data_IF_826929924852
#
_entry.id   IF_826929924852
#
_cell.length_a   1.000
_cell.length_b   1.000
_cell.length_c   1.000
_cell.angle_alpha   90.00
_cell.angle_beta   90.00
_cell.angle_gamma   90.00
#
_symmetry.space_group_name_H-M   'P 1'
#
loop_
_entity.id
_entity.type
_entity.pdbx_description
1 polymer ?
#
# COMPACT_ATOMS: atom_id res chain seq x y z
N UNK A 1 5.33 -10.00 -22.32
CA UNK A 1 5.19 -9.52 -21.77
C UNK A 1 6.29 -8.13 -21.72
N UNK A 2 6.95 -8.83 -22.62
CA UNK A 2 7.93 -7.70 -23.54
C UNK A 2 7.23 -6.03 -24.26
N UNK A 3 6.32 -6.62 -24.89
CA UNK A 3 5.52 -5.69 -25.65
C UNK A 3 4.52 -4.86 -24.89
N UNK A 4 4.16 -5.46 -23.45
CA UNK A 4 3.58 -4.64 -22.44
C UNK A 4 4.58 -3.47 -21.64
N UNK A 5 5.16 -4.06 -21.57
CA UNK A 5 6.92 -2.79 -21.08
C UNK A 5 6.86 -1.59 -22.05
N UNK A 6 7.23 -1.97 -23.48
CA UNK A 6 7.43 -1.48 -25.09
C UNK A 6 6.27 0.00 -24.82
N UNK A 7 4.86 -0.92 -24.78
CA UNK A 7 3.61 0.17 -24.84
C UNK A 7 3.39 0.91 -23.60
N UNK A 8 3.99 0.61 -22.63
CA UNK A 8 3.96 1.69 -21.39
C UNK A 8 4.92 2.95 -22.06
N UNK A 9 6.13 2.54 -22.65
CA UNK A 9 7.32 3.82 -23.04
C UNK A 9 6.67 4.01 -24.07
N UNK A 10 5.85 3.58 -25.09
CA UNK A 10 5.22 4.51 -25.90
C UNK A 10 3.91 5.32 -25.76
N UNK A 11 3.80 5.54 -24.23
CA UNK A 11 3.25 6.35 -23.54
C UNK A 11 3.84 7.87 -23.31
N UNK A 12 4.10 8.80 -24.26
CA UNK A 12 5.58 9.40 -24.17
C UNK A 12 5.88 10.14 -22.04
N UNK A 13 4.72 10.37 -21.87
CA UNK A 13 5.08 11.13 -20.22
C UNK A 13 4.97 10.22 -19.65
N UNK A 14 5.21 8.72 -19.60
CA UNK A 14 5.69 7.22 -18.48
C UNK A 14 7.11 7.04 -19.55
N UNK A 15 7.25 7.04 -20.58
CA UNK A 15 8.18 6.95 -21.21
C UNK A 15 9.68 8.15 -20.67
N UNK A 16 9.04 9.40 -20.83
CA UNK A 16 10.01 10.61 -20.15
C UNK A 16 10.16 10.51 -18.72
N UNK A 17 9.78 9.72 -17.55
CA UNK A 17 9.25 9.70 -16.38
C UNK A 17 10.19 8.40 -15.43
N UNK A 18 10.31 7.47 -16.31
CA UNK A 18 10.70 6.19 -16.41
C UNK A 18 12.33 6.58 -16.73
N UNK A 19 12.54 6.96 -18.20
CA UNK A 19 14.08 7.61 -18.32
C UNK A 19 14.86 8.56 -17.59
N UNK A 20 13.90 10.01 -17.29
CA UNK A 20 14.67 10.73 -15.96
C UNK A 20 15.16 9.98 -14.69
N UNK A 21 14.28 9.25 -14.38
CA UNK A 21 14.50 8.23 -13.71
C UNK A 21 15.41 7.15 -13.47
N UNK A 22 15.69 6.75 -14.89
CA UNK A 22 17.17 5.66 -15.13
C UNK A 22 17.76 6.69 -14.87
N UNK A 23 18.19 7.74 -15.60
CA UNK A 23 19.51 8.55 -15.11
C UNK A 23 19.87 9.02 -13.98
N UNK A 24 19.02 9.18 -13.15
CA UNK A 24 19.08 9.55 -11.54
C UNK A 24 19.51 8.13 -10.76
N UNK A 25 18.86 7.15 -11.22
CA UNK A 25 19.74 5.71 -10.66
C UNK A 25 20.83 4.98 -11.33
N UNK A 26 21.52 5.65 -12.53
CA UNK A 26 22.33 5.10 -13.24
C UNK A 26 23.28 6.25 -12.45
N UNK A 27 23.50 7.44 -12.49
CA UNK A 27 24.29 8.44 -11.70
C UNK A 27 24.66 7.46 -10.19
N UNK A 28 23.57 7.14 -9.56
CA UNK A 28 23.81 6.21 -8.19
C UNK A 28 24.51 5.02 -8.29
N UNK A 29 24.52 4.50 -9.33
CA UNK A 29 25.08 2.88 -9.69
C UNK A 29 26.51 3.29 -9.85
N UNK A 30 26.62 4.30 -11.03
CA UNK A 30 27.99 5.12 -11.34
C UNK A 30 28.83 5.09 -9.68
N UNK A 31 28.74 6.18 -9.42
CA UNK A 31 28.82 6.43 -7.93
C UNK A 31 29.22 5.37 -6.79
N UNK A 32 28.38 4.50 -6.92
CA UNK A 32 28.56 3.21 -6.37
C UNK A 32 29.87 2.13 -7.10
N UNK A 33 29.79 2.31 -8.27
CA UNK A 33 30.90 1.43 -8.75
C UNK A 33 32.14 2.04 -9.00
N UNK A 34 32.15 3.56 -8.75
CA UNK A 34 33.56 3.85 -8.28
C UNK A 34 34.39 3.70 -6.86
N UNK A 35 33.36 3.43 -6.02
CA UNK A 35 33.57 2.98 -4.70
C UNK A 35 33.89 2.01 -4.87
N UNK A 36 33.40 1.09 -5.49
CA UNK A 36 34.04 -0.75 -5.48
C UNK A 36 35.02 -0.42 -6.30
N UNK A 37 35.56 0.00 -7.17
CA UNK A 37 36.75 0.17 -7.97
C UNK A 37 37.77 0.57 -7.29
N UNK A 38 37.38 1.84 -6.66
CA UNK A 38 38.33 2.36 -5.54
C UNK A 38 39.01 1.32 -4.30
N UNK A 39 38.33 0.62 -3.96
CA UNK A 39 38.62 -0.75 -2.93
C UNK A 39 39.30 -1.71 -4.05
N UNK A 40 38.91 -1.74 -5.00
CA UNK A 40 39.91 -2.86 -5.93
C UNK A 40 39.19 -4.18 -6.60
N UNK A 41 37.76 -3.67 -5.92
CA UNK A 41 36.70 -5.04 -6.28
C UNK A 41 35.32 -4.47 -7.57
N UNK A 42 35.94 -4.14 -8.63
CA UNK A 42 35.18 -3.66 -10.21
C UNK A 42 34.15 -4.99 -10.09
N UNK A 43 32.90 -4.96 -9.52
CA UNK A 43 32.26 -5.62 -9.69
C UNK A 43 30.37 -5.41 -10.44
N UNK A 44 29.74 -5.70 -10.90
CA UNK A 44 28.72 -5.16 -11.09
C UNK A 44 27.18 -5.71 -10.55
N UNK A 45 27.55 -7.21 -10.19
CA UNK A 45 26.82 -7.64 -9.27
C UNK A 45 26.75 -6.99 -7.78
N UNK A 46 27.86 -6.75 -7.45
CA UNK A 46 28.01 -6.34 -6.07
C UNK A 46 27.08 -4.73 -5.78
N UNK A 47 27.30 -3.74 -6.80
CA UNK A 47 26.77 -2.70 -7.34
C UNK A 47 25.25 -3.00 -7.21
N UNK A 48 24.67 -3.80 -8.16
CA UNK A 48 23.34 -3.78 -7.80
C UNK A 48 22.93 -4.22 -6.76
N UNK A 49 23.28 -4.91 -5.86
CA UNK A 49 23.25 -5.12 -4.32
C UNK A 49 23.15 -4.17 -3.12
N UNK A 50 24.44 -3.29 -3.39
CA UNK A 50 24.80 -2.39 -2.36
C UNK A 50 23.24 -1.61 -3.22
N UNK A 51 23.31 -0.86 -3.85
CA UNK A 51 22.21 -0.11 -4.99
C UNK A 51 20.68 -0.48 -4.31
N UNK A 52 20.55 -1.48 -4.30
CA UNK A 52 19.09 -1.94 -3.44
C UNK A 52 18.98 -1.80 -2.15
N UNK A 53 20.36 -1.64 -1.61
CA UNK A 53 20.39 -1.51 -0.21
C UNK A 53 20.22 0.09 0.19
N UNK A 54 20.69 0.76 -0.88
CA UNK A 54 20.58 2.10 -0.96
C UNK A 54 19.46 2.80 -0.98
N UNK A 55 18.82 2.43 -2.26
CA UNK A 55 17.45 2.66 -2.54
C UNK A 55 16.42 2.22 -1.45
N UNK A 56 16.48 0.95 -0.61
CA UNK A 56 15.04 0.57 0.04
C UNK A 56 15.43 1.53 1.21
N UNK A 57 16.73 1.56 1.82
CA UNK A 57 17.47 2.32 3.31
C UNK A 57 16.29 4.28 3.10
N UNK A 58 16.49 4.50 2.02
CA UNK A 58 16.04 6.10 1.52
C UNK A 58 14.45 5.63 1.44
N UNK A 59 13.76 4.51 0.97
CA UNK A 59 12.46 4.23 1.21
C UNK A 59 11.71 4.05 2.57
N UNK A 60 12.53 3.56 3.22
CA UNK A 60 12.74 2.94 4.95
C UNK A 60 11.76 3.35 5.73
N UNK A 61 11.31 5.41 6.09
CA UNK A 61 10.61 5.84 6.24
C UNK A 61 9.62 6.07 5.47
N UNK A 62 9.15 5.15 4.39
CA UNK A 62 7.92 5.59 3.32
C UNK A 62 7.43 4.16 3.92
N UNK A 63 8.24 2.61 3.85
CA UNK A 63 7.78 1.55 4.74
C UNK A 63 7.14 1.29 5.72
N UNK A 64 7.68 2.05 6.37
CA UNK A 64 7.66 2.19 7.94
C UNK A 64 6.48 3.02 8.12
N UNK A 65 5.72 4.08 7.44
CA UNK A 65 4.47 4.33 7.74
C UNK A 65 3.77 3.23 7.16
N UNK A 66 3.96 2.75 6.07
CA UNK A 66 3.21 1.85 5.43
C UNK A 66 2.71 0.55 6.33
N UNK A 67 3.64 -0.30 6.96
CA UNK A 67 3.90 -1.00 8.04
C UNK A 67 2.94 -0.58 9.38
N UNK A 68 3.25 0.76 9.58
CA UNK A 68 1.95 1.13 10.96
C UNK A 68 0.43 1.15 10.34
N UNK A 69 0.30 1.68 8.85
CA UNK A 69 -1.00 0.97 8.87
C UNK A 69 -1.31 -0.45 8.64
N UNK A 70 -0.53 -1.28 8.26
CA UNK A 70 -0.48 -3.15 8.23
C UNK A 70 -1.39 -3.23 10.07
N UNK A 71 -0.41 -3.01 11.16
CA UNK A 71 -0.81 -3.16 12.41
C UNK A 71 -2.12 -2.53 13.18
N UNK A 72 -2.54 -1.06 12.14
CA UNK A 72 -3.50 -1.07 12.68
C UNK A 72 -4.94 -1.39 12.07
N UNK A 73 -4.62 -2.01 10.85
CA UNK A 73 -5.46 -2.56 10.20
C UNK A 73 -5.81 -4.15 10.88
N UNK A 74 -4.73 -4.94 11.17
CA UNK A 74 -4.91 -6.24 11.84
C UNK A 74 -6.22 -5.92 13.23
N UNK A 75 -6.24 -4.36 13.62
CA UNK A 75 -6.96 -4.11 14.93
C UNK A 75 -8.21 -4.25 14.06
N UNK A 76 -7.93 -3.30 13.04
CA UNK A 76 -9.85 -3.41 12.46
C UNK A 76 -10.22 -4.28 11.84
N UNK A 77 -9.45 -5.27 11.73
CA UNK A 77 -10.10 -6.53 10.76
C UNK A 77 -10.86 -7.09 11.60
N UNK A 78 -10.93 -7.62 12.90
CA UNK A 78 -12.50 -8.36 13.07
C UNK A 78 -13.49 -7.32 13.69
N UNK A 79 -13.42 -6.18 13.24
CA UNK A 79 -14.87 -5.02 12.79
C UNK A 79 -14.85 -4.89 11.75
N UNK A 80 -14.23 -5.25 10.98
CA UNK A 80 -14.66 -5.20 9.15
C UNK A 80 -14.94 -6.33 8.63
N UNK A 81 -14.52 -7.72 9.41
CA UNK A 81 -14.92 -9.14 8.92
C UNK A 81 -16.75 -9.16 9.43
N UNK A 82 -16.83 -8.86 10.80
CA UNK A 82 -18.52 -8.22 11.06
C UNK A 82 -19.30 -7.41 10.51
N UNK A 83 -18.56 -6.62 10.04
CA UNK A 83 -19.42 -6.02 8.67
C UNK A 83 -20.05 -6.90 7.06
N UNK A 84 -18.11 -7.19 7.10
CA UNK A 84 -18.60 -8.00 6.33
C UNK A 84 -19.39 -9.50 6.04
N UNK A 85 -19.60 -9.91 7.39
CA UNK A 85 -20.33 -10.88 7.71
C UNK A 85 -22.00 -10.81 7.42
N UNK A 86 -22.43 -9.44 8.15
CA UNK A 86 -23.81 -8.62 8.29
C UNK A 86 -24.11 -8.47 6.98
N UNK A 87 -23.35 -8.42 5.52
CA UNK A 87 -23.32 -8.34 4.42
C UNK A 87 -23.55 -9.34 3.49
N UNK A 88 -23.03 -10.60 3.90
CA UNK A 88 -22.22 -11.87 3.31
C UNK A 88 -23.56 -12.39 2.03
N UNK A 89 -25.10 -12.18 2.17
CA UNK A 89 -26.05 -12.77 1.58
C UNK A 89 -26.65 -11.48 0.94
N UNK A 90 -26.27 -10.07 1.16
CA UNK A 90 -26.88 -9.01 -0.07
C UNK A 90 -25.57 -8.68 -0.58
N UNK A 91 -26.48 -8.54 -2.08
CA UNK A 91 -26.10 -8.24 -3.15
C UNK A 91 -26.57 -6.76 -3.81
N UNK A 92 -27.47 -6.82 -3.29
CA UNK A 92 -28.58 -5.30 -3.53
C UNK A 92 -27.22 -3.80 -3.49
N UNK A 93 -27.53 -3.14 -4.83
CA UNK A 93 -26.32 -1.85 -4.57
C UNK A 93 -26.74 -1.23 -3.41
N UNK A 94 -27.57 -0.81 -2.37
CA UNK A 94 -27.51 -0.36 -1.51
C UNK A 94 -27.12 -1.20 0.12
N UNK A 95 -27.22 -2.46 -0.46
CA UNK A 95 -26.59 -3.22 0.89
C UNK A 95 -25.01 -3.33 0.40
N UNK A 96 -24.26 -3.21 -0.66
CA UNK A 96 -23.36 -3.00 -1.13
C UNK A 96 -22.30 -1.28 -0.54
N UNK A 97 -23.66 -0.64 -0.75
CA UNK A 97 -23.47 0.88 -0.50
C UNK A 97 -23.54 1.26 1.03
N UNK A 98 -24.26 0.92 1.61
CA UNK A 98 -24.10 0.55 3.28
C UNK A 98 -23.05 -0.50 3.94
N UNK A 99 -22.49 -1.07 3.21
CA UNK A 99 -21.11 -1.83 3.94
C UNK A 99 -19.95 -0.88 3.18
N UNK A 100 -19.96 -0.58 2.45
CA UNK A 100 -18.64 0.41 1.91
C UNK A 100 -18.74 1.65 3.20
N UNK A 101 -19.87 2.47 3.52
CA UNK A 101 -19.59 3.03 4.38
C UNK A 101 -19.33 2.56 6.03
N UNK A 102 -20.18 1.53 6.66
CA UNK A 102 -20.12 1.03 7.88
C UNK A 102 -18.08 1.20 7.81
N UNK A 103 -18.17 0.23 6.99
CA UNK A 103 -16.50 -0.04 6.70
C UNK A 103 -15.44 1.59 6.48
N UNK A 104 -16.14 2.47 6.41
CA UNK A 104 -15.24 3.67 5.97
C UNK A 104 -15.63 4.69 7.30
N UNK A 105 -16.52 4.14 8.25
CA UNK A 105 -16.36 4.82 9.69
C UNK A 105 -15.16 3.60 10.43
N UNK A 106 -15.47 2.54 10.46
CA UNK A 106 -14.48 1.99 10.87
C UNK A 106 -13.10 2.91 10.91
N UNK A 107 -12.47 2.86 9.31
CA UNK A 107 -11.21 3.29 8.98
C UNK A 107 -11.42 4.69 10.03
N UNK A 108 -12.62 5.71 9.83
CA UNK A 108 -12.52 6.83 10.85
C UNK A 108 -12.73 6.75 12.06
N UNK A 109 -12.90 5.75 12.75
CA UNK A 109 -12.71 5.95 14.30
C UNK A 109 -11.12 5.52 14.55
N UNK A 110 -10.72 4.96 14.00
CA UNK A 110 -8.93 4.62 14.28
C UNK A 110 -8.08 5.79 13.74
N UNK A 111 -9.00 6.92 12.66
CA UNK A 111 -7.87 7.90 12.24
C UNK A 111 -7.52 7.20 10.97
N UNK A 112 -7.40 6.23 10.11
CA UNK A 112 -7.06 5.65 9.16
C UNK A 112 -7.79 6.04 7.69
N UNK A 113 -6.94 5.66 6.90
CA UNK A 113 -7.90 5.89 5.45
C UNK A 113 -7.47 4.40 4.52
N UNK A 114 -8.36 3.48 3.65
CA UNK A 114 -8.41 2.52 3.16
C UNK A 114 -7.17 2.59 2.40
N UNK A 115 -6.63 3.46 1.94
CA UNK A 115 -5.51 4.43 0.93
C UNK A 115 -4.24 4.03 1.19
N UNK A 116 -4.09 3.84 2.54
CA UNK A 116 -2.32 3.23 3.27
C UNK A 116 -1.92 2.63 2.62
N UNK A 117 -2.43 1.16 2.41
CA UNK A 117 -1.71 0.19 2.08
C UNK A 117 -1.15 -0.04 0.66
N UNK A 118 -2.03 0.43 -0.58
CA UNK A 118 -0.84 0.56 -1.81
C UNK A 118 -0.13 1.18 -2.26
N UNK A 119 -0.12 2.31 -1.38
CA UNK A 119 0.85 3.38 -1.93
C UNK A 119 2.50 2.73 -2.25
N UNK A 120 2.84 1.35 -1.38
CA UNK A 120 4.26 0.76 -1.61
C UNK A 120 4.48 -0.04 -3.11
N UNK A 121 3.19 -0.14 -4.08
CA UNK A 121 3.07 -1.03 -4.87
C UNK A 121 3.52 -0.14 -6.04
N UNK A 122 2.70 1.09 -6.11
CA UNK A 122 2.74 2.61 -6.94
C UNK A 122 4.23 2.89 -7.07
N UNK A 123 4.78 3.06 -5.56
CA UNK A 123 6.09 3.72 -6.20
C UNK A 123 7.05 2.84 -6.17
N UNK A 124 7.03 1.43 -6.06
CA UNK A 124 8.23 -0.04 -6.27
C UNK A 124 8.00 -0.07 -7.99
N UNK A 125 6.69 -0.01 -8.73
CA UNK A 125 6.87 0.15 -10.01
C UNK A 125 7.82 0.85 -11.18
N UNK A 126 7.83 1.73 -10.69
CA UNK A 126 8.78 3.08 -11.27
C UNK A 126 9.87 2.96 -11.29
N UNK A 127 10.69 1.75 -10.10
CA UNK A 127 11.71 1.89 -9.63
C UNK A 127 12.30 1.01 -10.36
N UNK A 128 11.70 -0.61 -10.41
CA UNK A 128 11.82 -1.71 -11.18
C UNK A 128 11.95 -1.57 -12.35
N UNK A 129 11.89 -0.82 -13.66
CA UNK A 129 11.40 -0.38 -14.61
C UNK A 129 12.90 0.54 -15.14
N UNK A 130 12.70 1.86 -14.09
CA UNK A 130 13.80 2.23 -14.04
C UNK A 130 15.16 1.75 -14.41
N UNK A 131 15.25 0.67 -13.56
CA UNK A 131 16.74 -0.25 -13.39
C UNK A 131 16.62 -1.31 -14.14
N UNK A 132 15.52 -1.84 -14.91
CA UNK A 132 15.75 -2.87 -15.83
C UNK A 132 15.96 -1.60 -17.15
N UNK A 133 16.07 -0.60 -17.42
CA UNK A 133 16.47 0.29 -18.70
C UNK A 133 18.27 0.63 -18.34
N UNK A 134 18.56 0.93 -17.14
CA UNK A 134 19.77 0.77 -16.25
C UNK A 134 20.57 -0.67 -16.50
N UNK A 135 19.92 -1.60 -16.61
CA UNK A 135 20.95 -3.04 -16.81
C UNK A 135 20.83 -3.32 -18.13
N UNK A 136 19.54 -3.10 -18.75
CA UNK A 136 19.77 -3.03 -20.74
C UNK A 136 20.79 -2.28 -20.91
N UNK A 137 20.95 -0.93 -20.89
CA UNK A 137 21.73 0.18 -21.22
C UNK A 137 22.99 0.98 -20.35
N UNK A 138 23.39 -0.06 -19.86
CA UNK A 138 24.32 0.21 -19.04
C UNK A 138 25.58 1.11 -19.11
N UNK A 139 25.83 0.89 -20.40
CA UNK A 139 26.65 2.13 -21.31
C UNK A 139 26.12 3.57 -20.97
N UNK A 140 24.37 3.32 -21.56
CA UNK A 140 23.61 4.66 -21.07
C UNK A 140 23.91 5.68 -20.32
N UNK A 141 23.67 4.65 -19.07
CA UNK A 141 22.93 5.33 -18.08
C UNK A 141 24.51 5.36 -16.94
N UNK A 142 25.36 4.52 -17.27
CA UNK A 142 26.65 4.62 -15.74
C UNK A 142 27.61 4.99 -16.66
N UNK A 143 28.17 6.13 -16.10
CA UNK A 143 29.36 6.65 -17.20
C UNK A 143 30.65 5.97 -16.94
N UNK A 144 30.97 5.82 -16.26
CA UNK A 144 32.32 4.58 -16.30
C UNK A 144 32.16 3.23 -17.19
N UNK A 145 31.28 3.10 -17.52
CA UNK A 145 31.16 1.54 -18.23
C UNK A 145 31.05 2.35 -19.60
N UNK A 146 31.30 3.51 -19.98
CA UNK A 146 31.45 3.86 -21.45
C UNK A 146 33.28 3.79 -21.92
N UNK A 147 33.71 3.67 -21.08
CA UNK A 147 35.12 3.68 -21.26
C UNK A 147 35.98 2.69 -21.15
N UNK A 148 35.24 1.54 -20.66
CA UNK A 148 35.39 0.19 -20.57
C UNK A 148 35.63 -0.56 -21.89
N UNK A 149 37.14 -1.22 -22.06
CA UNK A 149 37.16 -2.25 -22.96
C UNK A 149 36.05 -3.61 -23.01
N UNK A 150 35.44 -3.86 -24.32
CA UNK A 150 34.93 -5.03 -24.10
C UNK A 150 34.98 -6.70 -23.00
N UNK A 151 36.31 -6.71 -22.94
CA UNK A 151 37.08 -7.33 -22.29
C UNK A 151 36.92 -7.14 -20.09
N UNK A 152 37.03 -5.87 -20.02
CA UNK A 152 36.87 -5.29 -18.80
C UNK A 152 35.21 -5.57 -18.65
N UNK A 153 34.55 -5.08 -19.67
CA UNK A 153 33.18 -5.32 -19.51
C UNK A 153 32.53 -6.23 -19.34
N UNK A 154 32.95 -7.74 -19.78
CA UNK A 154 32.77 -9.22 -19.34
C UNK A 154 32.92 -9.17 -18.29
N UNK A 155 34.00 -8.99 -17.73
CA UNK A 155 34.75 -9.09 -15.92
C UNK A 155 34.21 -8.55 -15.43
N UNK A 156 33.53 -7.10 -15.15
CA UNK A 156 32.93 -6.77 -14.32
C UNK A 156 31.15 -6.80 -14.28
N UNK A 157 30.94 -7.10 -15.53
CA UNK A 157 29.46 -7.92 -15.81
C UNK A 157 29.37 -9.36 -15.58
N UNK A 158 30.50 -9.91 -14.52
CA UNK A 158 29.92 -11.46 -14.61
C UNK A 158 30.04 -11.57 -12.38
N UNK A 159 28.81 -11.79 -12.43
CA UNK A 159 28.75 -12.09 -10.34
C UNK A 159 28.60 -13.30 -10.85
N UNK A 160 29.20 -14.13 -9.63
CA UNK A 160 29.01 -15.81 -9.02
C UNK A 160 29.35 -16.65 -10.73
N UNK A 161 30.00 -16.17 -11.86
CA UNK A 161 30.61 -16.97 -13.00
C UNK A 161 29.43 -16.82 -14.07
N UNK A 162 28.12 -15.68 -13.65
CA UNK A 162 27.25 -15.12 -14.99
C UNK A 162 27.46 -14.08 -15.48
N UNK A 163 27.16 -14.32 -16.25
CA UNK A 163 26.44 -12.86 -16.90
C UNK A 163 25.59 -12.05 -16.41
N UNK A 164 25.12 -10.67 -16.40
CA UNK A 164 24.13 -10.12 -15.72
C UNK A 164 23.06 -9.65 -16.51
N UNK A 165 23.76 -9.70 -17.71
CA UNK A 165 22.93 -9.15 -19.07
C UNK A 165 22.39 -10.10 -19.52
N UNK A 166 22.79 -10.75 -19.58
CA UNK A 166 21.91 -12.37 -19.83
C UNK A 166 20.63 -13.11 -19.03
N UNK A 167 19.87 -14.04 -19.86
CA UNK A 167 18.45 -14.02 -19.17
C UNK A 167 18.86 -15.82 -19.07
N UNK A 168 18.26 -16.25 -17.34
CA UNK A 168 18.29 -17.78 -17.35
C UNK A 168 17.61 -18.52 -18.37
N UNK A 169 16.50 -17.67 -19.34
CA UNK A 169 16.12 -18.99 -20.56
C UNK A 169 17.80 -18.98 -21.48
N UNK A 170 18.61 -17.80 -21.57
CA UNK A 170 19.29 -17.61 -22.60
C UNK A 170 20.09 -19.08 -21.99
N UNK A 171 20.85 -18.97 -20.85
CA UNK A 171 21.82 -19.53 -20.39
C UNK A 171 21.54 -20.97 -20.30
N UNK A 172 20.13 -21.64 -20.47
CA UNK A 172 19.83 -23.21 -20.42
C UNK A 172 19.54 -23.35 -22.30
N UNK A 173 19.79 -22.54 -22.93
CA UNK A 173 19.69 -23.15 -24.31
C UNK A 173 20.99 -23.03 -25.33
N UNK A 174 21.99 -21.61 -24.20
CA UNK A 174 22.99 -21.76 -25.12
C UNK A 174 24.25 -22.46 -24.27
N UNK A 175 24.62 -21.82 -23.10
CA UNK A 175 25.76 -21.67 -22.61
C UNK A 175 25.79 -22.61 -21.61
N UNK A 176 25.05 -24.04 -21.56
CA UNK A 176 25.15 -25.93 -20.75
C UNK A 176 25.16 -25.12 -18.84
N UNK A 177 25.66 -23.78 -18.42
CA UNK A 177 25.33 -23.74 -17.50
C UNK A 177 23.87 -23.19 -16.27
N UNK A 178 23.47 -24.45 -16.72
CA UNK A 178 21.97 -25.10 -16.30
C UNK A 178 21.78 -24.65 -14.31
N UNK A 179 22.79 -25.05 -13.93
CA UNK A 179 22.28 -24.87 -12.12
C UNK A 179 22.19 -23.61 -12.18
N UNK A 180 23.24 -22.88 -12.87
CA UNK A 180 22.96 -21.42 -12.28
C UNK A 180 21.60 -20.30 -12.46
N UNK A 181 21.36 -20.75 -13.62
CA UNK A 181 19.64 -20.32 -14.78
C UNK A 181 18.55 -20.81 -13.52
N UNK A 182 19.11 -22.05 -13.00
CA UNK A 182 17.97 -22.64 -12.33
C UNK A 182 17.57 -21.87 -10.75
N UNK A 183 19.06 -21.99 -10.40
CA UNK A 183 20.08 -21.19 -9.03
C UNK A 183 18.73 -19.88 -8.45
N UNK A 184 19.54 -19.18 -9.42
CA UNK A 184 18.66 -17.16 -9.16
C UNK A 184 17.28 -17.04 -9.32
N UNK A 185 16.27 -17.51 -10.17
CA UNK A 185 14.71 -17.66 -9.71
C UNK A 185 14.28 -18.45 -8.65
N UNK A 186 14.68 -19.62 -8.35
CA UNK A 186 14.39 -20.67 -6.96
C UNK A 186 14.55 -19.34 -6.23
N UNK A 187 15.42 -19.33 -5.59
CA UNK A 187 16.32 -18.22 -4.62
C UNK A 187 15.88 -16.67 -4.72
N UNK A 188 15.02 -16.22 -5.72
CA UNK A 188 14.08 -15.03 -5.48
C UNK A 188 12.82 -15.36 -5.49
N UNK A 189 12.35 -16.54 -5.90
CA UNK A 189 11.10 -17.31 -5.66
C UNK A 189 10.76 -17.32 -3.77
N UNK A 190 11.87 -17.91 -3.12
CA UNK A 190 11.86 -18.59 -1.78
C UNK A 190 11.64 -16.62 -0.90
N UNK A 191 13.01 -16.17 -1.62
CA UNK A 191 13.41 -15.15 -0.69
C UNK A 191 11.99 -13.75 -0.64
N UNK A 192 11.11 -13.55 -1.94
CA UNK A 192 9.99 -12.92 -2.05
C UNK A 192 9.11 -13.64 -1.35
N UNK A 193 9.01 -15.46 -1.10
CA UNK A 193 8.06 -16.22 0.03
C UNK A 193 8.01 -15.61 1.47
N UNK A 194 9.14 -15.99 1.77
CA UNK A 194 9.77 -15.25 2.87
C UNK A 194 9.55 -13.73 3.29
N UNK A 195 10.13 -13.33 2.43
CA UNK A 195 9.13 -11.71 2.17
C UNK A 195 7.74 -11.26 2.54
N UNK A 196 7.15 -11.82 2.08
CA UNK A 196 5.69 -11.71 1.75
C UNK A 196 4.70 -12.11 2.92
N UNK A 197 5.45 -13.27 3.52
CA UNK A 197 4.94 -14.44 4.52
C UNK A 197 5.42 -13.60 5.58
N UNK A 198 6.59 -12.17 5.60
CA UNK A 198 6.94 -11.93 7.04
C UNK A 198 6.18 -10.55 7.17
N UNK A 199 5.49 -9.98 6.14
CA UNK A 199 4.81 -8.67 5.61
C UNK A 199 3.09 -8.61 6.08
N UNK A 200 3.19 -10.16 5.89
CA UNK A 200 1.57 -10.49 5.31
C UNK A 200 1.06 -11.16 7.27
N UNK A 201 0.75 -10.37 8.07
CA UNK A 201 0.25 -10.55 9.03
C UNK A 201 -1.19 -11.55 9.08
N UNK A 202 -0.95 -12.88 9.42
CA UNK A 202 -1.93 -14.00 9.05
C UNK A 202 -3.28 -14.04 9.46
N UNK A 203 -4.00 -12.78 9.34
CA UNK A 203 -5.15 -12.54 9.97
C UNK A 203 -5.89 -14.46 10.51
N UNK A 204 -5.98 -14.37 11.50
CA UNK A 204 -6.13 -15.88 11.90
C UNK A 204 -7.60 -15.85 11.13
N UNK A 205 -8.23 -17.31 10.86
CA UNK A 205 -9.33 -17.49 10.09
C UNK A 205 -10.44 -17.55 11.36
N UNK A 206 -11.40 -16.59 11.82
CA UNK A 206 -12.69 -16.24 12.83
C UNK A 206 -13.83 -17.12 12.52
N UNK A 207 -13.44 -18.48 12.53
CA UNK A 207 -14.43 -19.72 12.29
C UNK A 207 -14.97 -20.30 10.95
N UNK A 208 -13.46 -20.75 11.20
CA UNK A 208 -12.96 -21.42 9.84
C UNK A 208 -13.39 -21.28 7.95
N UNK A 209 -14.52 -20.24 7.84
CA UNK A 209 -15.06 -19.44 6.65
C UNK A 209 -14.03 -18.62 6.45
N UNK A 210 -13.60 -18.83 4.80
CA UNK A 210 -12.47 -17.98 4.36
C UNK A 210 -13.29 -16.26 3.99
N UNK A 211 -13.17 -15.46 4.70
CA UNK A 211 -13.44 -14.19 4.10
C UNK A 211 -12.87 -13.98 2.32
N UNK A 212 -13.17 -13.35 1.63
CA UNK A 212 -12.85 -13.11 0.47
C UNK A 212 -11.71 -11.98 0.80
N UNK A 213 -11.52 -11.01 1.93
CA UNK A 213 -10.23 -10.24 1.85
C UNK A 213 -9.27 -11.38 2.54
N UNK A 214 -9.51 -12.22 3.09
CA UNK A 214 -8.48 -13.47 3.82
C UNK A 214 -7.88 -14.32 2.61
N UNK A 215 -8.58 -14.71 1.65
CA UNK A 215 -8.42 -15.81 0.63
C UNK A 215 -7.35 -14.59 -0.61
N UNK A 216 -7.69 -13.60 -0.47
CA UNK A 216 -7.02 -12.28 -1.73
C UNK A 216 -5.57 -12.42 -0.80
N UNK A 217 -5.61 -12.21 0.67
CA UNK A 217 -4.00 -12.10 1.37
C UNK A 217 -2.92 -13.40 1.13
N UNK A 218 -3.89 -14.35 0.92
CA UNK A 218 -3.35 -16.10 0.92
C UNK A 218 -3.31 -15.86 -0.46
N UNK A 219 -3.66 -15.73 -1.14
CA UNK A 219 -3.64 -15.70 -3.12
C UNK A 219 -2.10 -14.95 -3.38
N UNK A 220 -2.38 -13.21 -2.98
CA UNK A 220 -1.01 -12.52 -2.63
C UNK A 220 0.01 -13.04 -1.91
N UNK A 221 0.24 -14.30 -0.97
CA UNK A 221 1.76 -14.65 -0.73
C UNK A 221 2.00 -15.59 -1.30
N UNK A 222 1.00 -16.90 -2.10
CA UNK A 222 1.66 -17.62 -2.85
C UNK A 222 2.11 -17.26 -3.92
N UNK A 223 1.25 -16.81 -4.76
CA UNK A 223 1.23 -16.32 -6.27
C UNK A 223 2.28 -15.65 -6.65
N UNK A 224 2.36 -14.11 -5.64
CA UNK A 224 3.47 -13.22 -5.96
C UNK A 224 4.82 -13.66 -6.15
N UNK A 225 5.59 -14.90 -5.21
CA UNK A 225 6.30 -15.44 -5.58
C UNK A 225 6.74 -16.80 -6.79
N UNK A 226 5.33 -16.59 -7.36
CA UNK A 226 5.80 -17.32 -8.34
C UNK A 226 5.72 -16.83 -9.48
N UNK A 227 5.09 -15.76 -9.62
CA UNK A 227 5.58 -14.56 -10.48
C UNK A 227 6.83 -13.70 -10.55
N UNK A 228 7.53 -13.67 -9.34
CA UNK A 228 8.99 -13.29 -9.29
C UNK A 228 9.35 -14.29 -10.18
N UNK A 229 9.52 -15.35 -9.92
CA UNK A 229 10.39 -16.49 -10.14
C UNK A 229 10.16 -16.64 -11.65
N UNK A 230 8.92 -16.02 -12.53
CA UNK A 230 8.74 -16.72 -13.85
C UNK A 230 9.62 -15.18 -14.20
N UNK A 231 9.57 -13.78 -13.37
CA UNK A 231 9.87 -12.99 -13.88
C UNK A 231 11.77 -12.77 -13.92
N UNK A 232 11.88 -13.30 -12.97
CA UNK A 232 13.69 -13.66 -12.64
C UNK A 232 14.14 -14.68 -13.73
N UNK A 233 13.21 -15.40 -13.85
CA UNK A 233 13.35 -16.54 -15.39
C UNK A 233 13.77 -16.18 -16.63
N UNK A 234 12.80 -15.05 -16.82
CA UNK A 234 12.64 -14.36 -18.35
C UNK A 234 13.33 -12.91 -18.62
N UNK A 235 13.72 -12.85 -17.57
CA UNK A 235 14.28 -11.30 -17.41
C UNK A 235 16.31 -11.71 -17.54
N UNK A 236 16.74 -10.37 -17.42
CA UNK A 236 18.37 -10.57 -17.43
C UNK A 236 18.72 -10.92 -16.01
N UNK A 237 19.45 -11.41 -15.67
CA UNK A 237 20.13 -12.07 -14.26
C UNK A 237 20.28 -11.06 -13.79
N UNK A 238 20.79 -9.81 -13.95
CA UNK A 238 20.84 -8.81 -13.34
C UNK A 238 19.76 -8.19 -12.29
N UNK A 239 18.53 -7.89 -12.90
CA UNK A 239 17.18 -7.67 -12.39
C UNK A 239 16.22 -9.26 -11.30
N UNK A 240 17.24 -10.20 -11.72
CA UNK A 240 17.13 -11.33 -10.58
C UNK A 240 17.73 -11.07 -9.06
N UNK A 241 18.95 -10.67 -9.90
CA UNK A 241 20.18 -10.05 -8.37
C UNK A 241 19.12 -9.31 -7.53
N UNK A 242 18.82 -7.93 -8.00
CA UNK A 242 17.77 -6.84 -7.56
C UNK A 242 16.67 -7.24 -7.07
N UNK A 243 16.20 -8.45 -7.49
CA UNK A 243 15.21 -8.88 -6.73
C UNK A 243 15.22 -9.84 -5.53
N UNK A 244 16.66 -10.58 -5.25
CA UNK A 244 17.21 -11.72 -4.55
C UNK A 244 17.20 -10.42 -3.36
N UNK A 245 17.82 -9.12 -3.50
CA UNK A 245 18.93 -8.27 -2.28
C UNK A 245 17.35 -7.61 -1.82
N UNK A 246 16.45 -7.42 -2.97
CA UNK A 246 15.56 -6.40 -2.49
C UNK A 246 14.82 -7.20 -1.17
N UNK A 247 14.41 -8.81 -1.76
CA UNK A 247 13.83 -9.09 -0.60
C UNK A 247 14.34 -9.57 0.41
N UNK A 248 15.79 -10.03 0.53
CA UNK A 248 16.48 -10.06 1.49
C UNK A 248 16.67 -8.85 2.35
N UNK A 249 16.79 -7.50 2.03
CA UNK A 249 16.39 -6.17 2.83
C UNK A 249 15.20 -6.01 2.85
N UNK A 250 14.30 -6.61 2.46
CA UNK A 250 12.54 -6.38 3.03
C UNK A 250 12.43 -6.99 4.20
N UNK A 251 13.24 -8.31 4.33
CA UNK A 251 13.09 -9.28 5.27
C UNK A 251 14.00 -8.46 6.87
N UNK A 252 14.67 -8.65 6.30
CA UNK A 252 15.97 -7.57 7.48
C UNK A 252 15.01 -6.34 8.14
N UNK A 253 14.50 -5.22 7.46
CA UNK A 253 13.45 -4.29 7.56
C UNK A 253 12.45 -4.40 8.33
N UNK A 254 11.81 -6.08 7.83
CA UNK A 254 10.93 -6.64 8.50
C UNK A 254 10.72 -6.83 9.79
N UNK A 255 11.53 -7.51 10.18
CA UNK A 255 12.35 -7.90 11.54
C UNK A 255 12.49 -6.54 12.45
N UNK A 256 13.45 -5.56 11.71
CA UNK A 256 13.56 -4.72 12.68
C UNK A 256 12.54 -3.86 13.42
N UNK A 257 11.43 -3.92 12.21
CA UNK A 257 10.33 -2.80 12.00
C UNK A 257 9.81 -3.61 13.06
N UNK A 258 9.12 -4.80 13.19
CA UNK A 258 8.48 -5.95 14.01
C UNK A 258 9.13 -5.89 15.44
N UNK A 259 10.05 -5.82 15.14
CA UNK A 259 11.07 -5.29 16.90
C UNK A 259 11.26 -4.26 17.63
N UNK A 260 10.83 -2.86 16.71
CA UNK A 260 10.23 -1.42 17.17
C UNK A 260 8.93 -1.36 17.64
N UNK A 261 7.77 -2.13 16.85
CA UNK A 261 6.45 -2.16 17.26
C UNK A 261 6.19 -2.75 18.06
N UNK A 262 6.51 -3.94 19.06
CA UNK A 262 6.60 -4.50 19.74
C UNK A 262 6.51 -4.15 20.67
N UNK A 263 7.43 -2.47 21.31
CA UNK A 263 7.43 -1.78 22.39
C UNK A 263 7.02 -0.77 22.06
N UNK A 264 5.84 -0.44 21.41
CA UNK A 264 4.95 0.46 21.76
C UNK A 264 3.21 0.06 21.60
N UNK A 265 2.78 0.20 22.59
CA UNK A 265 1.48 0.37 22.54
C UNK A 265 0.56 1.30 21.58
N UNK A 266 -0.30 0.04 20.74
CA UNK A 266 -0.99 0.37 19.54
C UNK A 266 -2.15 1.59 19.71
N UNK A 267 -2.91 0.80 21.02
CA UNK A 267 -3.72 2.23 21.36
C UNK A 267 -3.10 3.28 21.17
N UNK A 268 -1.73 4.00 21.67
CA UNK A 268 -1.56 5.10 21.84
C UNK A 268 -1.24 5.57 20.26
N UNK A 269 -0.58 4.78 19.30
CA UNK A 269 -0.59 5.08 18.01
C UNK A 269 -1.69 5.71 17.23
N UNK A 270 -3.24 4.73 17.64
CA UNK A 270 -4.50 4.93 17.66
C UNK A 270 -4.88 6.92 17.95
N UNK A 271 -4.71 6.49 19.43
CA UNK A 271 -4.88 8.08 20.03
C UNK A 271 -4.17 8.94 19.34
N UNK A 272 -2.84 8.99 18.98
CA UNK A 272 -2.21 10.35 18.53
C UNK A 272 -2.51 9.98 16.60
N UNK A 273 -2.99 9.03 15.99
CA UNK A 273 -3.32 9.15 14.88
C UNK A 273 -4.54 10.23 14.72
N UNK A 274 -5.65 9.40 15.51
CA UNK A 274 -6.76 10.35 15.75
C UNK A 274 -7.14 11.57 16.15
N UNK A 275 -6.42 12.47 17.06
CA UNK A 275 -6.14 13.20 17.19
C UNK A 275 -5.31 14.21 16.03
N UNK A 276 -4.90 13.55 15.35
CA UNK A 276 -3.92 14.21 14.28
C UNK A 276 -4.89 14.40 12.60
N UNK A 277 -6.21 13.64 12.74
CA UNK A 277 -7.34 13.53 11.62
C UNK A 277 -7.60 14.95 12.39
N UNK A 278 -8.05 14.91 13.83
CA UNK A 278 -9.22 15.70 14.37
C UNK A 278 -8.72 17.45 13.31
N UNK A 279 -7.29 17.03 14.05
CA UNK A 279 -6.62 18.92 13.32
C UNK A 279 -6.50 19.02 11.76
N UNK A 280 -6.19 17.79 11.50
CA UNK A 280 -6.46 18.07 10.07
C UNK A 280 -7.87 18.59 9.42
N UNK A 281 -8.94 17.70 10.29
CA UNK A 281 -10.27 18.13 9.38
C UNK A 281 -10.72 19.28 9.64
N UNK A 282 -10.65 20.36 10.81
CA UNK A 282 -10.27 21.35 11.16
C UNK A 282 -9.43 22.36 10.68
N UNK A 283 -8.11 22.11 10.21
CA UNK A 283 -7.77 22.81 8.74
C UNK A 283 -8.26 22.91 7.98
N UNK A 284 -8.90 21.95 7.78
CA UNK A 284 -10.08 21.91 6.24
C UNK A 284 -11.37 22.73 5.93
N UNK A 285 -11.82 22.89 7.74
CA UNK A 285 -13.02 23.76 7.84
C UNK A 285 -14.17 22.16 7.74
N UNK A 286 -13.86 21.22 7.35
CA UNK A 286 -14.48 19.83 7.75
C UNK A 286 -15.12 19.62 9.16
N UNK A 287 -15.92 20.38 9.81
CA UNK A 287 -16.63 20.21 11.07
C UNK A 287 -17.13 18.99 11.27
N UNK A 288 -16.32 18.94 12.46
CA UNK A 288 -16.53 17.86 13.49
C UNK A 288 -18.09 16.85 13.55
N UNK A 289 -19.17 17.96 13.70
CA UNK A 289 -20.80 17.89 13.15
C UNK A 289 -20.52 17.22 11.91
N UNK A 290 -20.13 17.82 10.57
CA UNK A 290 -20.55 17.07 9.14
C UNK A 290 -20.16 15.48 9.52
N UNK A 291 -19.00 15.16 10.05
CA UNK A 291 -18.69 13.77 9.52
C UNK A 291 -19.16 13.07 10.96
N UNK A 292 -19.83 13.54 12.27
CA UNK A 292 -20.47 12.57 13.15
C UNK A 292 -22.21 12.92 12.92
N UNK A 293 -22.91 13.62 11.89
CA UNK A 293 -23.99 13.76 11.09
C UNK A 293 -24.15 12.64 10.19
N UNK A 294 -22.76 12.87 9.43
CA UNK A 294 -22.94 11.30 8.10
C UNK A 294 -23.27 9.79 8.99
N UNK A 295 -22.48 9.98 10.18
CA UNK A 295 -22.39 8.93 11.22
C UNK A 295 -23.89 9.01 11.73
N UNK A 296 -24.81 9.71 11.85
CA UNK A 296 -26.03 9.63 12.51
C UNK A 296 -26.93 9.35 11.81
N UNK A 297 -26.77 9.89 10.54
CA UNK A 297 -28.02 9.82 9.54
C UNK A 297 -28.43 8.07 8.98
N UNK A 298 -27.27 7.15 9.74
CA UNK A 298 -27.46 6.13 9.16
C UNK A 298 -27.42 4.98 10.36
N UNK A 299 -27.08 5.32 11.99
CA UNK A 299 -26.75 4.70 12.85
C UNK A 299 -28.19 4.78 13.69
N UNK A 300 -29.51 4.98 13.06
CA UNK A 300 -30.49 5.16 13.70
C UNK A 300 -31.18 3.57 14.35
N UNK A 301 -30.22 3.06 14.12
CA UNK A 301 -30.95 1.29 14.30
C UNK A 301 -30.19 0.45 14.56
N UNK A 302 -28.99 1.26 15.37
CA UNK A 302 -27.71 0.49 16.47
C UNK A 302 -28.19 0.45 17.68
N UNK A 303 -27.95 -0.64 18.54
CA UNK A 303 -27.78 -0.45 20.37
C UNK A 303 -26.57 0.13 20.29
N UNK A 304 -26.50 0.87 21.40
CA UNK A 304 -24.67 1.37 21.89
C UNK A 304 -24.12 -0.15 22.66
N UNK A 305 -23.01 -0.09 22.56
CA UNK A 305 -22.22 -1.10 23.29
C UNK A 305 -22.31 -0.45 24.37
N UNK A 306 -22.64 -1.34 25.08
CA UNK A 306 -22.59 -1.85 27.08
C UNK A 306 -21.11 -1.32 27.43
N UNK A 307 -21.40 -0.41 28.53
CA UNK A 307 -19.34 -0.72 29.63
C UNK A 307 -18.84 -0.12 28.88
N UNK A 308 -17.56 0.62 29.23
CA UNK A 308 -17.14 1.39 29.96
C UNK A 308 -17.15 2.65 30.97
N UNK A 309 -16.29 1.69 32.19
CA UNK A 309 -16.60 2.79 33.64
C UNK A 309 -16.49 4.44 33.42
N UNK A 310 -16.92 5.08 33.51
CA UNK A 310 -16.29 6.63 34.52
C UNK A 310 -15.71 6.39 35.77
N UNK A 311 -14.76 7.37 35.07
CA UNK A 311 -13.84 7.81 36.54
C UNK A 311 -13.23 8.79 36.40
N UNK A 312 -13.98 10.19 36.58
CA UNK A 312 -13.19 11.11 37.30
C UNK A 312 -14.33 12.27 37.68
N UNK A 313 -14.44 12.31 39.28
CA UNK A 313 -14.87 13.29 39.81
C UNK A 313 -14.78 14.76 38.98
N UNK A 314 -16.14 15.80 39.69
CA UNK A 314 -16.39 16.93 40.20
C UNK A 314 -15.53 17.70 40.32
N UNK A 315 -15.59 19.11 39.59
CA UNK A 315 -15.75 20.64 40.28
C UNK A 315 -16.24 21.65 39.28
N UNK A 316 -16.23 22.29 39.33
CA UNK A 316 -17.37 23.39 40.30
C UNK A 316 -18.13 24.99 39.90
N UNK A 317 -19.55 24.68 39.68
CA UNK A 317 -20.37 26.11 39.50
C UNK A 317 -20.09 26.68 38.39
N UNK A 318 -20.94 27.87 37.70
CA UNK A 318 -21.77 28.56 38.22
C UNK A 318 -23.17 28.63 37.45
N UNK A 319 -24.18 28.78 37.55
CA UNK A 319 -25.52 29.67 36.88
C UNK A 319 -25.36 30.22 36.34
N UNK A 320 -26.51 29.74 35.16
CA UNK A 320 -27.24 31.35 35.33
C UNK A 320 -28.86 30.62 34.16
N UNK A 321 -29.86 30.59 34.99
CA UNK A 321 -31.24 30.53 34.43
C UNK A 321 -31.66 31.84 33.24
N UNK A 322 -32.33 31.87 32.20
CA UNK A 322 -33.31 32.47 31.81
C UNK A 322 -33.83 31.92 30.74
N UNK A 323 -35.42 31.91 30.47
CA UNK A 323 -36.56 31.59 29.53
C UNK A 323 -36.22 33.12 28.37
N UNK A 324 -36.91 32.00 27.15
CA UNK A 324 -38.22 32.89 26.18
C UNK A 324 -38.16 32.25 24.77
N UNK A 325 -39.41 31.68 24.35
CA UNK A 325 -39.48 31.58 22.43
C UNK A 325 -38.74 32.87 21.76
N UNK A 326 -38.36 32.16 20.19
CA UNK A 326 -38.68 33.08 19.23
C UNK A 326 -38.22 31.94 17.81
N UNK A 327 -39.34 32.33 17.08
CA UNK A 327 -39.39 32.06 15.69
C UNK A 327 -38.45 31.39 14.48
N UNK A 328 -38.54 30.56 14.47
CA UNK A 328 -39.01 29.80 13.27
C UNK A 328 -38.24 30.73 11.82
N UNK A 329 -37.39 30.35 11.29
CA UNK A 329 -37.18 30.80 9.59
C UNK A 329 -36.94 29.47 8.95
N UNK A 330 -37.73 29.82 7.71
CA UNK A 330 -37.40 28.37 6.24
C UNK A 330 -36.41 28.72 5.66
N UNK A 331 -35.45 27.92 4.83
CA UNK A 331 -35.16 28.20 3.69
C UNK A 331 -34.65 26.41 3.23
N UNK A 332 -35.14 25.64 2.33
CA UNK A 332 -35.72 25.78 1.03
C UNK A 332 -34.61 25.12 -0.02
N UNK A 333 -35.06 24.40 -0.54
CA UNK A 333 -33.97 23.59 -1.60
C UNK A 333 -33.53 21.78 -1.32
N UNK A 334 -33.72 21.07 -1.84
CA UNK A 334 -34.09 20.57 -3.19
C UNK A 334 -34.90 19.28 -2.88
N UNK A 335 -36.25 19.38 -3.82
CA UNK A 335 -36.76 18.16 -3.41
C UNK A 335 -36.49 17.47 -5.22
N UNK A 336 -35.80 15.99 -5.70
CA UNK A 336 -36.25 15.28 -6.31
C UNK A 336 -37.46 14.64 -6.44
N UNK A 337 -38.06 14.90 -7.79
CA UNK A 337 -39.63 14.25 -7.40
C UNK A 337 -39.20 12.69 -7.99
N UNK A 338 -40.15 11.78 -7.24
CA UNK A 338 -40.07 10.05 -7.84
C UNK A 338 -40.57 9.53 -6.51
N UNK A 339 -40.40 9.57 -5.34
CA UNK A 339 -40.47 9.11 -3.73
C UNK A 339 -41.68 9.41 -3.76
N UNK A 340 -42.20 8.00 -3.17
CA UNK A 340 -43.43 7.70 -2.71
C UNK A 340 -44.03 8.65 -1.28
N UNK A 341 -42.97 9.53 -0.57
CA UNK A 341 -42.65 10.10 0.34
C UNK A 341 -43.20 11.91 0.02
N UNK A 342 -43.00 12.05 -0.94
CA UNK A 342 -43.22 13.32 -1.86
C UNK A 342 -44.88 13.32 -1.66
N UNK A 343 -45.39 12.28 -2.52
CA UNK A 343 -46.70 11.92 -2.68
C UNK A 343 -47.44 12.14 -1.65
N UNK A 344 -47.19 11.25 -0.54
CA UNK A 344 -48.16 11.21 0.85
C UNK A 344 -48.02 12.82 1.11
N UNK A 345 -46.87 13.52 1.38
CA UNK A 345 -47.21 14.61 2.32
C UNK A 345 -47.59 16.06 1.04
N UNK A 346 -47.55 15.59 0.21
CA UNK A 346 -48.73 16.42 -1.25
C UNK A 346 -50.24 16.22 -0.24
N UNK A 347 -50.57 14.73 -0.23
CA UNK A 347 -51.78 13.89 0.02
C UNK A 347 -52.28 14.95 1.55
N UNK A 348 -51.45 14.51 2.12
CA UNK A 348 -51.63 15.21 3.67
C UNK A 348 -51.50 16.85 3.73
N UNK A 349 -50.61 17.68 2.76
CA UNK A 349 -50.64 19.06 2.95
C UNK A 349 -52.40 19.34 2.20
N UNK A 350 -53.09 18.90 1.26
CA UNK A 350 -54.15 18.77 1.18
C UNK A 350 -55.43 18.64 1.60
N UNK A 351 -55.84 17.56 2.39
CA UNK A 351 -56.09 16.79 3.35
C UNK A 351 -56.52 18.22 4.41
N UNK A 352 -55.56 18.84 4.73
CA UNK A 352 -54.83 19.86 5.69
C UNK A 352 -55.71 21.24 5.35
N UNK A 353 -55.66 21.00 4.35
CA UNK A 353 -55.97 22.96 3.78
C UNK A 353 -57.64 22.92 3.30
N UNK A 354 -58.07 21.47 3.00
CA UNK A 354 -59.63 21.08 2.70
C UNK A 354 -60.32 20.73 4.04
N UNK A 355 -59.53 20.44 5.18
CA UNK A 355 -60.73 20.47 6.17
C UNK A 355 -61.24 21.65 6.17
N UNK A 356 -62.83 22.38 6.08
CA UNK A 356 -63.30 23.09 6.96
C UNK A 356 -64.55 22.54 7.66
#
# INVERSE_FOLDING_TARGET
>A
MINLVASCSNVPIIGDILSWLANILGYLMNWIYIFFESIGIANAGLCIIVFTFVVKAILLPLTFRQQKFSKISAIMNPEIQAIQKKYKNKKDAESVGRMQEETKLVYARYGTSPTGGCLQLVIQMPILFSLYYVIMDITKYVPSFRELTDVQMLKVNTFMGMNLSSSPWELITGDGRIIYAVLIPLIAGFAQFLSTRSMNMVTPSVNGEENPMATSMKTMTFTMPLVSTFFCFTMPAGVGLYWVASSVFQVISQLGVNKYFEKIDIKDIISKNVVKQKKKNEKKGISSKTVADASRYNTRNIPAPKDIEKNETTTTNTNTTETKKSKNTRTSGTSTSGNLASKANMVKDFNDKNKK
#
